data_IF_268476503660
#
_entry.id   IF_268476503660
#
_cell.length_a   1.000
_cell.length_b   1.000
_cell.length_c   1.000
_cell.angle_alpha   90.00
_cell.angle_beta   90.00
_cell.angle_gamma   90.00
#
_symmetry.space_group_name_H-M   'P 1'
#
loop_
_entity.id
_entity.type
_entity.pdbx_description
1 polymer ?
#
# COMPACT_ATOMS: atom_id res chain seq x y z
N UNK A 1 -3.84 -1.16 14.78
CA UNK A 1 -4.61 -1.32 13.19
C UNK A 1 -6.09 -1.24 13.64
N UNK A 2 -6.54 -0.15 13.26
CA UNK A 2 -7.87 0.16 12.89
C UNK A 2 -8.94 -0.60 12.09
N UNK A 3 -7.81 -1.71 11.18
CA UNK A 3 -8.28 -2.10 10.07
C UNK A 3 -7.66 -3.33 9.98
N UNK A 4 -8.17 -4.74 9.84
CA UNK A 4 -7.58 -5.78 9.31
C UNK A 4 -7.77 -5.94 8.08
N UNK A 5 -7.57 -7.22 7.55
CA UNK A 5 -7.11 -7.89 6.08
C UNK A 5 -8.51 -7.47 5.35
N UNK A 6 -8.89 -6.26 4.68
CA UNK A 6 -9.64 -6.20 3.80
C UNK A 6 -10.12 -6.59 2.41
N UNK A 7 -9.02 -7.41 2.11
CA UNK A 7 -8.57 -8.12 0.70
C UNK A 7 -8.06 -7.15 -0.42
N UNK A 8 -8.65 -7.00 -1.37
CA UNK A 8 -7.92 -6.41 -2.47
C UNK A 8 -7.86 -4.58 -2.14
N UNK A 9 -9.11 -3.89 -0.72
CA UNK A 9 -8.39 -2.31 -0.74
C UNK A 9 -7.10 -2.76 0.32
N UNK A 10 -6.99 -3.28 1.20
CA UNK A 10 -5.65 -3.29 2.28
C UNK A 10 -4.69 -2.28 1.56
N UNK A 11 -4.26 -2.78 0.82
CA UNK A 11 -3.09 -2.39 -0.02
C UNK A 11 -3.16 -0.70 -0.44
N UNK A 12 -4.30 -0.04 -0.40
CA UNK A 12 -5.10 0.94 -0.92
C UNK A 12 -5.14 2.17 0.39
N UNK A 13 -6.11 1.56 1.13
CA UNK A 13 -6.18 2.02 3.03
C UNK A 13 -4.72 2.64 3.60
N UNK A 14 -3.40 1.17 3.40
CA UNK A 14 -2.21 1.02 4.27
C UNK A 14 -1.67 2.44 3.47
N UNK A 15 -1.52 2.54 2.14
CA UNK A 15 -1.25 3.88 1.34
C UNK A 15 -1.65 5.24 1.99
N UNK A 16 -3.11 5.03 2.07
CA UNK A 16 -3.84 5.85 2.58
C UNK A 16 -3.24 6.93 3.56
N UNK A 17 -2.94 5.67 4.54
CA UNK A 17 -3.19 6.01 6.18
C UNK A 17 -1.33 6.41 6.06
N UNK A 18 -0.03 5.95 5.30
CA UNK A 18 1.11 6.44 4.83
C UNK A 18 0.96 8.05 4.65
N UNK A 19 0.28 7.95 3.35
CA UNK A 19 0.48 9.72 3.27
C UNK A 19 -0.33 10.35 4.02
N UNK A 20 -0.77 10.17 5.00
CA UNK A 20 -1.55 11.06 5.99
C UNK A 20 -0.38 10.77 6.95
N UNK A 21 1.05 10.94 7.14
CA UNK A 21 1.81 10.73 8.44
C UNK A 21 2.63 12.53 7.65
N UNK A 22 2.98 12.88 8.54
CA UNK A 22 3.58 14.11 8.44
C UNK A 22 5.21 13.77 7.83
N UNK A 23 6.14 12.51 7.96
CA UNK A 23 6.57 12.07 7.39
C UNK A 23 6.95 10.62 7.24
N UNK A 24 6.09 10.56 5.78
CA UNK A 24 6.07 9.49 5.21
C UNK A 24 7.29 8.52 5.15
N UNK A 25 7.42 7.53 5.26
CA UNK A 25 8.62 6.39 5.60
C UNK A 25 9.79 6.56 3.70
N UNK A 26 8.76 6.97 3.07
CA UNK A 26 9.60 7.57 1.54
C UNK A 26 9.97 8.83 1.65
N UNK A 27 11.51 9.44 1.66
CA UNK A 27 11.21 10.82 1.73
C UNK A 27 11.31 11.60 -0.18
N UNK A 28 10.98 10.60 -0.77
CA UNK A 28 11.09 10.76 -2.41
C UNK A 28 9.76 10.22 -2.75
N UNK A 29 8.86 10.27 -2.34
CA UNK A 29 7.26 9.98 -2.40
C UNK A 29 7.80 8.19 -3.46
N UNK A 30 8.56 7.92 -3.27
CA UNK A 30 8.63 6.35 -4.19
C UNK A 30 8.36 5.00 -3.48
N UNK A 31 7.41 4.38 -3.40
CA UNK A 31 5.97 3.57 -3.03
C UNK A 31 6.25 2.30 -3.90
N UNK A 32 6.42 1.08 -3.63
CA UNK A 32 5.72 -0.05 -4.13
C UNK A 32 4.74 -0.28 -2.90
N UNK A 33 3.69 -0.67 -4.07
CA UNK A 33 2.05 -1.39 -3.72
C UNK A 33 2.28 -2.29 -4.65
N UNK A 34 2.26 -3.91 -2.91
CA UNK A 34 2.13 -5.17 -3.48
C UNK A 34 0.67 -5.88 -2.63
N UNK A 35 0.17 -6.64 -3.87
CA UNK A 35 -0.59 -7.31 -2.82
C UNK A 35 -0.73 -8.91 -3.44
N UNK A 36 -1.25 -9.46 -2.82
CA UNK A 36 -1.40 -11.30 -3.06
C UNK A 36 -2.90 -11.01 -2.44
N UNK A 37 -3.20 -12.31 -3.19
CA UNK A 37 -4.97 -12.68 -3.58
C UNK A 37 -5.02 -13.79 -3.49
N UNK A 38 -6.63 -14.21 -3.36
CA UNK A 38 -6.96 -15.34 -4.02
C UNK A 38 -6.63 -15.63 -5.79
N UNK A 39 -7.15 -17.16 -6.20
CA UNK A 39 -6.18 -17.58 -7.70
C UNK A 39 -5.02 -17.63 -7.54
N UNK A 40 -4.16 -17.43 -6.39
CA UNK A 40 -2.24 -17.51 -6.05
C UNK A 40 -1.81 -16.79 -6.91
N UNK A 41 -2.71 -14.92 -7.08
CA UNK A 41 -2.12 -14.11 -7.90
C UNK A 41 -1.63 -12.72 -6.95
N UNK A 42 -0.14 -12.58 -7.45
CA UNK A 42 0.30 -11.27 -6.83
C UNK A 42 0.35 -9.88 -7.87
N UNK A 43 0.26 -9.26 -7.47
CA UNK A 43 0.31 -7.76 -8.42
C UNK A 43 1.15 -6.82 -7.70
N UNK A 44 1.92 -6.07 -8.46
CA UNK A 44 2.74 -4.82 -8.09
C UNK A 44 3.01 -3.43 -8.60
N UNK A 45 2.84 -2.79 -7.66
CA UNK A 45 3.03 -1.75 -8.74
C UNK A 45 3.98 -0.61 -8.05
N UNK A 46 4.75 0.04 -9.09
CA UNK A 46 5.50 1.48 -8.14
C UNK A 46 4.61 2.75 -8.51
N UNK A 47 4.99 3.47 -7.71
CA UNK A 47 4.51 5.22 -7.54
C UNK A 47 4.83 6.04 -7.38
N UNK A 48 5.71 6.80 -7.77
CA UNK A 48 6.47 7.86 -7.44
C UNK A 48 7.93 8.23 -9.07
N UNK A 49 8.16 9.22 -8.70
CA UNK A 49 9.60 9.41 -9.68
C UNK A 49 9.92 8.02 -10.61
#
# INVERSE_FOLDING_TARGET
>A
PDHGNMSSPSVLSALEETLRQEKPPSATGDFWLVSFGAGFSAHACRLGP
#
